data_IF_529261532075
#
_entry.id   IF_529261532075
#
_cell.length_a   1.000
_cell.length_b   1.000
_cell.length_c   1.000
_cell.angle_alpha   90.00
_cell.angle_beta   90.00
_cell.angle_gamma   90.00
#
_symmetry.space_group_name_H-M   'P 1'
#
loop_
_entity.id
_entity.type
_entity.pdbx_description
1 polymer ?
#
# COMPACT_ATOMS: atom_id res chain seq x y z
N UNK A 1 3.95 32.32 3.06
CA UNK A 1 3.35 31.39 3.09
C UNK A 1 2.68 30.30 3.91
N UNK A 2 1.87 30.42 4.51
CA UNK A 2 1.30 29.27 5.53
C UNK A 2 2.01 27.42 4.82
N UNK A 3 2.40 27.07 5.43
CA UNK A 3 2.70 25.39 5.10
C UNK A 3 1.75 24.65 4.97
N UNK A 4 1.61 23.96 4.02
CA UNK A 4 0.49 23.21 3.27
C UNK A 4 -0.05 22.67 4.13
N UNK A 5 -1.34 22.25 4.91
CA UNK A 5 -2.53 21.29 5.62
C UNK A 5 -2.52 20.23 5.58
N UNK A 6 -2.15 19.60 4.23
CA UNK A 6 -1.76 18.10 3.91
C UNK A 6 -0.82 17.59 4.79
N UNK A 7 0.23 17.87 4.86
CA UNK A 7 1.36 17.39 5.35
C UNK A 7 1.63 17.17 7.29
N UNK A 8 0.24 17.34 7.69
CA UNK A 8 0.56 17.34 9.27
C UNK A 8 -0.45 16.35 9.87
N UNK A 9 -0.83 15.69 8.88
CA UNK A 9 -1.45 14.33 8.97
C UNK A 9 -0.98 13.17 9.18
N UNK A 10 0.36 13.39 8.20
CA UNK A 10 1.50 12.28 7.18
C UNK A 10 2.76 12.38 9.11
N UNK A 11 2.74 13.03 9.77
CA UNK A 11 3.83 13.24 10.44
C UNK A 11 3.41 12.79 11.98
N UNK A 12 2.20 12.75 12.30
CA UNK A 12 1.96 12.05 13.93
C UNK A 12 2.41 10.81 14.03
N UNK A 13 2.65 10.27 13.00
CA UNK A 13 3.36 8.72 13.58
C UNK A 13 4.47 8.45 13.61
N UNK A 14 5.06 8.98 13.73
CA UNK A 14 6.75 8.88 14.34
C UNK A 14 7.50 8.47 15.36
N UNK A 15 7.04 7.48 16.16
CA UNK A 15 7.44 7.06 17.26
C UNK A 15 8.54 6.02 17.17
N UNK A 16 9.83 6.46 17.00
CA UNK A 16 10.76 5.49 17.50
C UNK A 16 12.42 5.90 16.75
N UNK A 17 13.24 6.35 17.05
CA UNK A 17 14.30 7.36 17.13
C UNK A 17 15.25 6.65 15.89
N UNK A 18 15.49 7.33 15.05
CA UNK A 18 16.11 7.60 14.16
C UNK A 18 17.73 7.14 14.18
N UNK A 19 18.13 6.01 14.24
CA UNK A 19 19.63 6.36 13.07
C UNK A 19 19.37 6.82 11.95
N UNK A 20 20.23 7.92 11.41
CA UNK A 20 20.52 8.61 10.18
C UNK A 20 20.57 7.16 9.31
N UNK A 21 19.75 7.11 8.47
CA UNK A 21 19.35 6.11 7.34
C UNK A 21 21.18 6.30 6.22
N UNK A 22 21.41 5.30 6.47
CA UNK A 22 22.55 5.24 5.51
C UNK A 22 22.68 5.69 4.16
N UNK A 23 23.75 5.87 3.48
CA UNK A 23 23.74 7.25 2.26
C UNK A 23 23.34 5.74 1.13
N UNK A 24 22.67 5.95 0.17
CA UNK A 24 21.88 5.27 -0.69
C UNK A 24 23.41 4.04 -0.97
N UNK A 25 24.67 4.89 -1.49
CA UNK A 25 25.06 3.72 -1.95
C UNK A 25 25.75 2.65 -0.80
N UNK A 26 25.78 2.85 0.55
CA UNK A 26 26.09 1.73 1.18
C UNK A 26 24.89 0.93 1.67
N UNK A 27 23.57 1.61 1.57
CA UNK A 27 21.92 0.55 1.34
C UNK A 27 22.09 -0.49 0.41
N UNK A 28 22.51 0.11 -0.94
CA UNK A 28 22.51 -0.78 -1.95
C UNK A 28 23.76 -2.15 -1.59
N UNK A 29 24.72 -1.67 -1.41
CA UNK A 29 25.81 -3.09 -1.39
C UNK A 29 25.29 -3.35 -0.08
N UNK A 30 25.25 -3.13 0.88
CA UNK A 30 24.90 -3.88 2.26
C UNK A 30 23.49 -4.53 1.38
N UNK A 31 22.50 -4.54 0.72
CA UNK A 31 21.53 -4.81 0.13
C UNK A 31 21.71 -6.50 -0.63
N UNK A 32 23.04 -6.00 -1.63
CA UNK A 32 23.47 -6.62 -2.39
C UNK A 32 24.30 -7.89 -1.82
N UNK A 33 25.27 -7.56 -0.56
CA UNK A 33 25.94 -8.53 -0.01
C UNK A 33 25.31 -9.49 0.97
N UNK A 34 24.13 -9.29 1.51
CA UNK A 34 22.47 -10.02 1.75
C UNK A 34 22.45 -11.05 0.87
N UNK A 35 22.19 -10.51 0.16
CA UNK A 35 21.92 -11.58 -1.02
C UNK A 35 22.29 -12.59 -1.52
N UNK A 36 23.92 -12.26 -1.60
CA UNK A 36 24.96 -12.93 -1.66
C UNK A 36 24.82 -13.79 -0.90
N UNK A 37 25.13 -13.90 0.64
CA UNK A 37 25.29 -14.69 2.01
C UNK A 37 23.49 -15.69 1.93
N UNK A 38 22.47 -15.43 1.57
CA UNK A 38 21.09 -15.94 1.59
C UNK A 38 20.57 -16.64 0.53
N UNK A 39 20.95 -18.14 1.39
CA UNK A 39 20.73 -19.42 0.83
C UNK A 39 19.49 -19.60 -0.14
N UNK A 40 18.77 -19.34 -1.86
CA UNK A 40 17.65 -19.54 -2.66
C UNK A 40 17.64 -17.76 -2.22
N UNK A 41 17.99 -16.96 -2.22
CA UNK A 41 17.97 -15.93 -2.91
C UNK A 41 18.84 -15.69 -4.12
N UNK A 42 18.21 -14.17 -5.49
CA UNK A 42 19.19 -14.09 -6.24
C UNK A 42 20.82 -13.45 -5.70
N UNK A 43 21.81 -14.65 -6.48
CA UNK A 43 22.87 -14.28 -5.55
C UNK A 43 23.96 -13.12 -6.74
N UNK A 44 24.49 -12.12 -6.19
CA UNK A 44 24.75 -10.81 -6.95
C UNK A 44 25.82 -11.79 -7.43
N UNK A 45 26.20 -11.08 -9.01
CA UNK A 45 27.82 -11.09 -9.42
C UNK A 45 28.91 -10.03 -8.74
N UNK A 46 30.29 -10.00 -9.52
CA UNK A 46 31.00 -8.76 -9.04
C UNK A 46 30.58 -7.71 -10.16
N UNK A 47 30.11 -7.82 -11.51
CA UNK A 47 29.54 -7.25 -12.53
C UNK A 47 28.54 -6.68 -11.60
N UNK A 48 27.35 -7.06 -11.04
CA UNK A 48 26.00 -6.53 -10.51
C UNK A 48 26.45 -5.22 -9.81
N UNK A 49 27.47 -5.93 -8.88
CA UNK A 49 28.26 -4.52 -8.12
C UNK A 49 28.23 -2.88 -8.25
N UNK A 50 29.44 -3.68 -9.31
CA UNK A 50 29.67 -2.01 -10.31
C UNK A 50 28.64 -1.38 -11.17
N UNK A 51 27.55 -2.37 -11.57
CA UNK A 51 26.38 -1.53 -12.34
C UNK A 51 25.51 -0.71 -11.35
N UNK A 52 25.64 -1.38 -10.61
CA UNK A 52 24.96 -0.61 -9.17
C UNK A 52 25.47 0.63 -8.80
N UNK A 53 26.49 0.43 -8.45
CA UNK A 53 27.77 2.47 -8.12
C UNK A 53 27.72 2.83 -9.05
N UNK A 54 27.76 2.30 -10.57
CA UNK A 54 27.94 3.01 -11.41
C UNK A 54 26.67 3.83 -11.85
N UNK A 55 25.59 3.16 -11.73
CA UNK A 55 24.22 3.52 -11.88
C UNK A 55 24.00 4.91 -11.10
N UNK A 56 24.84 4.67 -9.51
CA UNK A 56 24.56 5.41 -8.26
C UNK A 56 25.30 7.38 -8.74
N UNK A 57 26.28 6.80 -9.19
CA UNK A 57 27.30 8.03 -9.67
C UNK A 57 26.72 8.92 -11.20
N UNK A 58 26.05 8.29 -11.75
CA UNK A 58 25.72 8.60 -13.08
C UNK A 58 24.27 9.62 -12.66
N UNK A 59 23.30 9.07 -12.17
CA UNK A 59 22.05 9.19 -11.72
C UNK A 59 21.47 9.74 -10.65
N UNK A 60 22.44 9.37 -9.58
CA UNK A 60 21.99 9.29 -8.26
C UNK A 60 21.63 8.72 -7.81
N UNK A 61 21.12 7.40 -8.47
CA UNK A 61 20.08 6.37 -8.06
C UNK A 61 19.98 4.88 -8.89
N UNK A 62 19.48 3.37 -8.61
CA UNK A 62 19.88 2.46 -9.26
C UNK A 62 18.57 1.64 -9.55
N UNK A 63 18.37 0.80 -10.33
CA UNK A 63 17.25 -0.04 -10.28
C UNK A 63 17.38 -1.11 -9.80
N UNK A 64 16.58 -1.77 -9.15
CA UNK A 64 16.23 -3.65 -8.78
C UNK A 64 16.22 -4.05 -10.14
N UNK A 65 16.70 -5.54 -9.98
CA UNK A 65 16.14 -6.43 -11.47
C UNK A 65 14.86 -6.95 -10.63
N UNK A 66 13.92 -7.40 -11.34
CA UNK A 66 12.72 -8.35 -11.31
C UNK A 66 12.70 -9.60 -9.82
N UNK A 67 14.52 -10.38 -9.89
CA UNK A 67 14.89 -10.77 -9.14
C UNK A 67 15.19 -10.36 -7.73
N UNK A 68 16.02 -9.22 -7.49
CA UNK A 68 15.92 -8.60 -6.51
C UNK A 68 15.19 -7.62 -5.94
N UNK A 69 14.31 -7.03 -6.87
CA UNK A 69 12.78 -7.04 -6.04
C UNK A 69 11.89 -7.77 -5.42
N UNK A 70 11.66 -8.64 -6.18
CA UNK A 70 10.38 -9.89 -5.54
C UNK A 70 11.51 -10.25 -4.27
N UNK A 71 12.50 -10.52 -4.07
CA UNK A 71 12.91 -10.93 -2.94
C UNK A 71 13.37 -9.96 -1.92
N UNK A 72 12.99 -8.68 -2.28
CA UNK A 72 13.13 -7.65 -1.33
C UNK A 72 11.95 -7.37 -0.57
N UNK A 73 11.02 -7.61 -1.70
CA UNK A 73 9.62 -7.73 -0.89
C UNK A 73 9.71 -9.02 0.43
N UNK A 74 9.84 -9.96 -0.20
CA UNK A 74 9.40 -11.11 1.04
C UNK A 74 10.85 -11.08 1.67
N UNK A 75 11.96 -10.39 1.62
CA UNK A 75 12.44 -9.77 2.85
C UNK A 75 11.66 -9.08 4.14
N UNK A 76 11.60 -8.07 3.23
CA UNK A 76 10.32 -6.50 4.19
C UNK A 76 9.65 -7.18 5.00
N UNK A 77 8.81 -8.02 4.33
CA UNK A 77 7.54 -9.01 5.36
C UNK A 77 8.30 -9.67 6.31
N UNK A 78 9.26 -10.42 6.12
CA UNK A 78 9.84 -11.41 6.84
C UNK A 78 10.39 -10.29 8.28
N UNK A 79 10.68 -9.18 7.94
CA UNK A 79 11.57 -7.95 9.22
C UNK A 79 9.87 -7.61 9.53
N UNK A 80 8.90 -7.57 9.06
CA UNK A 80 8.16 -6.28 9.46
C UNK A 80 7.28 -7.43 10.66
N UNK A 81 8.09 -6.43 11.85
CA UNK A 81 8.30 -6.74 13.76
C UNK A 81 6.76 -7.09 14.12
N UNK A 82 5.78 -6.38 13.47
CA UNK A 82 4.17 -6.27 13.61
C UNK A 82 3.33 -7.35 12.90
N UNK A 83 3.89 -7.69 12.53
CA UNK A 83 3.05 -9.13 11.30
C UNK A 83 3.54 -10.47 11.82
N UNK A 84 2.40 -10.72 12.70
CA UNK A 84 2.10 -12.11 13.20
C UNK A 84 2.29 -13.35 11.99
N UNK A 85 1.75 -13.08 10.88
CA UNK A 85 1.93 -13.84 9.38
C UNK A 85 3.07 -14.24 8.94
N UNK A 86 4.42 -13.83 9.51
CA UNK A 86 4.97 -13.48 8.93
C UNK A 86 6.07 -15.17 8.30
N UNK A 87 5.55 -16.07 9.14
CA UNK A 87 6.10 -17.59 8.12
C UNK A 87 5.88 -17.58 6.73
N UNK A 88 4.86 -17.23 6.15
CA UNK A 88 4.45 -17.07 4.87
C UNK A 88 5.12 -16.33 4.23
N UNK A 89 6.19 -15.59 4.56
CA UNK A 89 7.07 -14.42 3.71
C UNK A 89 7.36 -15.13 2.18
N UNK A 90 7.95 -16.18 2.34
CA UNK A 90 8.46 -16.83 1.06
C UNK A 90 7.86 -17.11 0.01
N UNK A 91 5.94 -17.21 0.62
CA UNK A 91 4.64 -17.18 -0.60
C UNK A 91 4.31 -16.18 -0.79
N UNK A 92 5.12 -14.87 -0.85
CA UNK A 92 4.18 -13.52 -1.38
C UNK A 92 4.67 -13.75 -2.86
N UNK A 93 3.36 -13.14 -3.49
CA UNK A 93 3.39 -13.05 -4.76
C UNK A 93 3.77 -11.65 -5.03
N UNK A 94 4.49 -11.44 -5.50
CA UNK A 94 5.47 -9.62 -6.19
C UNK A 94 4.35 -9.24 -7.61
N UNK A 95 3.99 -8.30 -7.20
CA UNK A 95 3.33 -7.50 -8.78
C UNK A 95 3.85 -6.47 -8.96
N UNK A 96 5.08 -6.50 -10.57
CA UNK A 96 6.12 -5.53 -10.36
C UNK A 96 5.28 -4.23 -11.52
N UNK A 97 4.64 -3.44 -10.87
CA UNK A 97 3.77 -2.04 -11.40
C UNK A 97 4.97 -0.77 -11.55
N UNK A 98 6.39 -1.06 -11.50
CA UNK A 98 6.96 0.19 -11.61
C UNK A 98 7.29 0.80 -12.98
N UNK A 99 6.81 0.13 -14.22
CA UNK A 99 6.48 0.98 -14.99
C UNK A 99 5.66 1.83 -15.43
N UNK A 100 4.53 1.53 -14.71
CA UNK A 100 3.23 2.95 -14.55
C UNK A 100 3.54 4.22 -14.33
N UNK A 101 2.47 4.75 -14.73
CA UNK A 101 3.01 6.44 -15.18
C UNK A 101 1.86 7.36 -14.84
N UNK A 102 0.12 7.07 -14.74
CA UNK A 102 -0.69 7.67 -14.73
C UNK A 102 -1.42 7.55 -13.62
N UNK A 103 -2.33 7.85 -12.79
CA UNK A 103 -2.94 7.71 -11.77
C UNK A 103 -4.43 6.24 -12.28
N UNK A 104 -4.76 6.56 -13.77
CA UNK A 104 -5.39 5.47 -13.73
C UNK A 104 -5.41 3.96 -14.01
N UNK A 105 -3.57 3.89 -14.19
CA UNK A 105 -2.89 2.19 -14.72
C UNK A 105 -3.08 2.36 -12.95
N UNK A 106 -2.19 2.71 -12.13
CA UNK A 106 -2.56 2.92 -10.95
C UNK A 106 -3.84 2.12 -10.30
N UNK A 107 -5.13 3.06 -10.28
CA UNK A 107 -6.03 2.30 -10.17
C UNK A 107 -6.60 0.93 -10.36
N UNK A 108 -6.49 0.49 -11.92
CA UNK A 108 -6.28 -0.44 -12.62
C UNK A 108 -5.62 -1.61 -11.91
N UNK A 109 -4.74 -1.79 -11.56
CA UNK A 109 -3.73 -2.08 -10.98
C UNK A 109 -4.37 -2.72 -9.60
N UNK A 110 -4.45 -1.18 -8.53
CA UNK A 110 -5.49 -1.54 -7.53
C UNK A 110 -6.18 -2.74 -7.46
N UNK A 111 -7.20 -2.46 -8.31
CA UNK A 111 -8.42 -3.90 -8.52
C UNK A 111 -7.93 -5.10 -9.20
N UNK A 112 -6.93 -4.95 -9.88
CA UNK A 112 -6.27 -6.39 -10.17
C UNK A 112 -5.65 -7.17 -9.41
N UNK A 113 -4.96 -6.20 -8.51
CA UNK A 113 -4.27 -6.53 -6.95
C UNK A 113 -5.37 -7.09 -6.22
N UNK A 114 -6.67 -6.45 -5.94
CA UNK A 114 -7.82 -7.01 -5.57
C UNK A 114 -8.69 -8.53 -5.88
N UNK A 115 -8.44 -8.62 -7.08
CA UNK A 115 -8.97 -9.69 -8.29
C UNK A 115 -8.29 -10.78 -7.58
N UNK A 116 -6.78 -10.70 -7.97
CA UNK A 116 -5.91 -11.38 -7.89
C UNK A 116 -5.87 -11.85 -6.55
N UNK A 117 -5.53 -11.18 -5.88
CA UNK A 117 -5.01 -11.85 -4.35
C UNK A 117 -6.35 -12.28 -3.55
N UNK A 118 -7.40 -12.04 -3.88
CA UNK A 118 -9.11 -12.58 -3.33
C UNK A 118 -9.28 -13.93 -3.92
N UNK A 119 -9.05 -14.14 -5.00
CA UNK A 119 -9.19 -15.51 -5.83
C UNK A 119 -10.44 -16.37 -5.30
N UNK A 120 -10.83 -15.49 -5.25
CA UNK A 120 -12.60 -16.53 -5.53
C UNK A 120 -13.33 -16.77 -3.54
N UNK A 121 -11.92 -16.47 -3.12
CA UNK A 121 -11.79 -16.71 -1.53
C UNK A 121 -10.82 -17.59 -1.60
N UNK A 122 -10.48 -18.25 -1.96
CA UNK A 122 -8.73 -18.68 -2.01
C UNK A 122 -7.63 -17.83 -1.85
N UNK A 123 -8.14 -17.11 -0.62
CA UNK A 123 -6.92 -15.35 -0.77
C UNK A 123 -5.32 -16.25 -0.92
N UNK A 124 -4.43 -15.05 -1.41
CA UNK A 124 -2.90 -15.21 -1.56
C UNK A 124 -2.60 -13.50 -1.22
N UNK A 125 -1.44 -13.45 -0.38
CA UNK A 125 -0.57 -12.91 -0.18
C UNK A 125 0.10 -11.99 -1.00
N UNK A 126 -0.49 -11.10 -1.92
CA UNK A 126 0.11 -10.33 -2.79
C UNK A 126 0.75 -9.17 -2.07
N UNK A 127 1.53 -8.17 -3.32
CA UNK A 127 2.11 -6.94 -3.24
C UNK A 127 1.70 -6.65 -4.66
N UNK A 128 2.08 -5.39 -4.50
CA UNK A 128 2.01 -4.66 -5.87
C UNK A 128 2.64 -3.22 -5.92
N UNK A 129 4.02 -3.47 -6.47
CA UNK A 129 5.14 -2.54 -6.37
C UNK A 129 4.67 -1.29 -7.63
N UNK A 130 4.50 0.12 -7.02
CA UNK A 130 4.48 0.92 -8.17
C UNK A 130 6.02 1.81 -8.28
N UNK A 131 6.44 2.20 -8.98
CA UNK A 131 7.49 3.90 -9.30
C UNK A 131 8.00 4.01 -7.82
N UNK A 132 9.18 3.83 -8.11
CA UNK A 132 10.14 4.32 -6.45
C UNK A 132 10.14 5.43 -6.71
N UNK A 133 10.18 6.39 -5.47
CA UNK A 133 10.33 7.62 -5.09
C UNK A 133 11.85 7.86 -6.34
N UNK A 134 11.71 9.31 -6.60
CA UNK A 134 12.85 10.11 -7.43
C UNK A 134 13.69 11.05 -6.17
N UNK A 135 14.19 11.20 -6.94
CA UNK A 135 15.88 11.79 -5.41
C UNK A 135 15.30 12.58 -5.09
N UNK A 136 14.19 13.54 -4.80
CA UNK A 136 13.95 14.57 -3.86
C UNK A 136 12.69 13.81 -3.22
N UNK A 137 12.11 12.17 -3.33
CA UNK A 137 11.41 11.61 -2.41
C UNK A 137 10.08 11.62 -2.95
N UNK A 138 9.69 12.19 -4.16
CA UNK A 138 8.42 12.06 -4.62
C UNK A 138 7.99 11.24 -5.47
N UNK A 139 7.19 10.28 -5.51
CA UNK A 139 6.51 9.15 -6.31
C UNK A 139 4.81 9.09 -6.09
N UNK A 140 4.57 7.86 -6.42
CA UNK A 140 2.86 7.73 -6.23
C UNK A 140 2.53 7.53 -4.74
N UNK A 141 0.91 8.06 -4.77
CA UNK A 141 0.66 7.61 -3.42
C UNK A 141 -0.91 7.41 -3.33
N UNK A 142 -1.04 6.19 -2.76
CA UNK A 142 -2.56 6.09 -2.38
C UNK A 142 -2.79 6.07 -0.83
N UNK A 143 -3.58 7.25 -1.04
CA UNK A 143 -3.85 7.88 0.34
C UNK A 143 -4.97 6.87 1.23
N UNK A 144 -5.35 5.84 0.65
CA UNK A 144 -6.32 5.21 1.56
C UNK A 144 -5.58 4.75 2.35
N UNK A 145 -5.65 4.12 3.37
CA UNK A 145 -5.23 3.30 4.74
C UNK A 145 -5.57 1.66 4.24
N UNK A 146 -6.52 1.29 3.49
CA UNK A 146 -6.51 0.18 2.74
C UNK A 146 -7.32 0.01 1.65
N UNK A 147 -7.32 -0.59 0.60
CA UNK A 147 -7.95 -0.36 -0.52
C UNK A 147 -9.19 -0.51 -0.33
N UNK A 148 -9.87 -1.79 0.39
CA UNK A 148 -11.44 -1.69 0.93
C UNK A 148 -11.69 -1.42 2.06
N UNK A 149 -12.21 -0.36 2.32
CA UNK A 149 -12.61 0.58 3.42
C UNK A 149 -13.80 1.30 3.77
N UNK A 150 -14.96 0.85 4.50
CA UNK A 150 -16.00 1.36 4.78
C UNK A 150 -15.80 3.17 5.18
N UNK A 151 -16.82 3.38 4.71
CA UNK A 151 -16.86 5.55 4.89
C UNK A 151 -17.15 5.38 6.38
N UNK A 152 -17.04 6.74 6.98
CA UNK A 152 -17.30 6.89 7.97
C UNK A 152 -18.27 8.56 8.37
N UNK A 153 -19.47 8.45 7.88
CA UNK A 153 -20.32 9.78 7.83
C UNK A 153 -20.79 10.25 9.11
N UNK A 154 -20.15 12.14 9.24
CA UNK A 154 -20.66 12.06 10.12
C UNK A 154 -22.07 12.97 10.11
N UNK A 155 -23.17 12.75 10.93
CA UNK A 155 -24.52 12.48 10.90
C UNK A 155 -24.89 13.49 12.40
N UNK A 156 -23.61 14.32 13.52
CA UNK A 156 -24.24 15.41 13.68
C UNK A 156 -22.79 15.33 15.10
N UNK A 157 -22.73 15.98 16.00
CA UNK A 157 -21.72 15.97 16.98
C UNK A 157 -20.76 14.69 17.13
N UNK A 158 -21.35 13.69 17.75
CA UNK A 158 -21.17 12.69 18.16
C UNK A 158 -21.71 11.35 17.40
N UNK A 159 -22.22 11.71 16.28
CA UNK A 159 -22.96 10.38 15.80
C UNK A 159 -22.01 9.89 14.54
N UNK A 160 -21.52 8.59 14.26
CA UNK A 160 -21.29 8.60 12.87
C UNK A 160 -22.01 7.26 12.10
N UNK A 161 -21.87 7.04 11.11
CA UNK A 161 -22.69 6.04 10.22
C UNK A 161 -21.34 5.44 9.30
N UNK A 162 -20.96 4.19 9.90
CA UNK A 162 -20.35 3.46 9.21
C UNK A 162 -18.96 3.41 9.79
N UNK A 163 -18.15 3.61 9.38
CA UNK A 163 -16.57 3.34 10.02
C UNK A 163 -16.11 4.58 10.84
N UNK A 164 -15.92 4.77 12.18
CA UNK A 164 -16.02 5.78 12.65
C UNK A 164 -14.00 6.30 12.57
N UNK A 165 -13.30 5.10 12.07
CA UNK A 165 -11.99 5.55 11.86
C UNK A 165 -11.50 6.54 10.74
N UNK A 166 -12.88 5.86 9.48
CA UNK A 166 -12.46 6.67 8.66
C UNK A 166 -13.64 7.92 7.90
N UNK A 167 -13.63 8.59 9.36
CA UNK A 167 -14.45 9.92 9.16
C UNK A 167 -13.74 10.83 8.46
N UNK A 168 -12.49 11.03 9.11
CA UNK A 168 -11.93 12.71 8.76
C UNK A 168 -11.33 11.83 7.18
N UNK A 169 -11.05 10.65 6.17
CA UNK A 169 -10.84 9.94 5.34
C UNK A 169 -12.06 10.30 4.22
N UNK A 170 -13.66 10.33 5.00
CA UNK A 170 -14.74 10.42 4.66
C UNK A 170 -15.09 11.41 4.05
N UNK A 171 -14.62 12.50 4.78
CA UNK A 171 -14.92 14.23 5.06
C UNK A 171 -13.97 14.68 3.99
N UNK A 172 -12.45 14.28 3.21
CA UNK A 172 -11.71 14.62 2.52
C UNK A 172 -12.24 14.32 1.12
N UNK A 173 -12.90 13.30 1.12
CA UNK A 173 -13.64 12.03 -0.15
C UNK A 173 -14.65 12.97 -0.48
N UNK A 174 -15.29 13.19 0.10
CA UNK A 174 -16.77 14.60 -0.14
C UNK A 174 -15.72 15.76 -0.76
N UNK A 175 -14.67 16.52 0.13
CA UNK A 175 -14.40 17.90 -0.42
C UNK A 175 -13.98 17.57 -1.98
N UNK A 176 -13.32 16.33 -1.82
CA UNK A 176 -12.59 15.72 -3.44
C UNK A 176 -13.64 15.76 -4.49
N UNK A 177 -15.18 15.59 -4.11
CA UNK A 177 -16.49 15.95 -4.62
C UNK A 177 -16.86 13.98 -5.14
N UNK A 178 -16.30 13.45 -4.25
CA UNK A 178 -16.87 12.08 -4.11
C UNK A 178 -18.70 12.29 -3.91
N UNK A 179 -19.56 11.44 -4.64
CA UNK A 179 -20.85 11.89 -4.22
C UNK A 179 -21.06 9.91 -4.21
N UNK A 180 -21.55 10.10 -2.83
CA UNK A 180 -21.96 8.70 -2.08
C UNK A 180 -23.49 8.21 -3.04
N UNK A 181 -23.44 6.78 -2.20
CA UNK A 181 -25.10 6.73 -2.39
C UNK A 181 -26.19 7.64 -2.32
N UNK A 182 -27.09 7.54 -2.78
CA UNK A 182 -28.31 8.71 -2.52
C UNK A 182 -28.87 8.11 -0.75
N UNK A 183 -28.91 6.95 -0.78
CA UNK A 183 -29.38 5.86 0.50
C UNK A 183 -27.92 5.78 1.41
N UNK A 184 -27.15 6.42 2.03
CA UNK A 184 -26.01 5.97 2.78
C UNK A 184 -26.12 5.12 3.86
N UNK A 185 -24.89 3.97 3.64
CA UNK A 185 -24.93 2.75 5.12
C UNK A 185 -24.32 3.05 5.43
N UNK A 186 -23.61 2.17 6.38
CA UNK A 186 -22.61 1.84 7.38
C UNK A 186 -21.98 0.75 6.41
N UNK A 187 -22.09 0.79 5.62
CA UNK A 187 -21.30 -0.37 4.65
C UNK A 187 -20.35 0.24 3.29
N UNK A 188 -20.93 1.73 3.03
CA UNK A 188 -20.47 2.09 1.78
C UNK A 188 -18.72 2.27 1.50
N UNK A 189 -18.30 1.05 0.70
CA UNK A 189 -17.32 1.24 0.27
C UNK A 189 -16.30 2.87 -0.05
N UNK A 190 -15.48 3.24 0.46
CA UNK A 190 -14.87 4.27 -0.21
C UNK A 190 -14.33 4.13 -1.41
N UNK A 191 -14.37 5.30 -1.97
CA UNK A 191 -13.01 5.84 -3.16
C UNK A 191 -12.11 5.79 -2.75
N UNK A 192 -11.35 5.56 -4.44
CA UNK A 192 -9.58 5.59 -4.37
C UNK A 192 -9.32 6.36 -4.67
N UNK A 193 -8.50 7.10 -3.23
CA UNK A 193 -7.80 8.22 -3.79
C UNK A 193 -6.43 8.35 -4.05
N UNK A 194 -5.70 8.68 -5.44
CA UNK A 194 -4.39 8.63 -6.07
C UNK A 194 -4.08 9.54 -6.32
N UNK A 195 -2.66 10.16 -5.87
CA UNK A 195 -1.82 11.23 -6.65
C UNK A 195 -0.54 10.72 -7.40
N UNK A 196 -0.15 10.78 -8.09
CA UNK A 196 1.53 11.43 -8.53
C UNK A 196 1.65 13.16 -7.98
N UNK A 197 3.47 12.80 -8.20
CA UNK A 197 4.22 13.83 -7.84
C UNK A 197 3.67 15.47 -8.39
N UNK A 198 3.34 16.37 -7.71
CA UNK A 198 3.09 17.70 -7.93
C UNK A 198 1.32 17.67 -8.69
N UNK A 199 0.34 16.86 -8.79
CA UNK A 199 -0.62 16.67 -8.92
C UNK A 199 -1.41 16.56 -8.50
N UNK A 200 -2.75 17.15 -8.28
CA UNK A 200 -3.97 17.72 -7.18
C UNK A 200 -4.47 15.78 -7.01
N UNK A 201 -4.37 15.21 -5.83
CA UNK A 201 -5.49 13.68 -5.98
C UNK A 201 -6.44 13.78 -6.30
N UNK A 202 -6.34 12.40 -7.26
CA UNK A 202 -7.83 12.27 -8.28
C UNK A 202 -8.24 11.08 -7.06
N UNK A 203 -9.87 11.48 -7.69
CA UNK A 203 -10.92 10.51 -6.72
C UNK A 203 -11.22 9.47 -8.21
N UNK A 204 -11.04 8.16 -7.61
CA UNK A 204 -11.54 7.09 -8.50
C UNK A 204 -12.69 6.29 -8.25
N UNK A 205 -13.54 5.59 -8.82
CA UNK A 205 -15.12 4.69 -8.40
C UNK A 205 -14.11 4.12 -6.65
N UNK A 206 -15.46 3.86 -6.02
CA UNK A 206 -14.75 2.83 -5.26
C UNK A 206 -15.09 1.34 -5.38
N UNK A 207 -14.43 0.35 -5.26
CA UNK A 207 -14.13 -0.85 -6.34
C UNK A 207 -14.84 -1.63 -5.67
N UNK A 208 -16.34 -1.97 -5.64
CA UNK A 208 -17.02 -2.25 -5.59
C UNK A 208 -17.11 -4.29 -6.28
N UNK A 209 -16.63 -4.02 -7.45
CA UNK A 209 -16.61 -5.00 -8.42
C UNK A 209 -15.64 -6.65 -7.71
N UNK A 210 -14.39 -5.74 -7.31
CA UNK A 210 -13.01 -6.07 -7.15
C UNK A 210 -13.03 -6.41 -5.51
N UNK A 211 -14.01 -5.93 -4.66
CA UNK A 211 -13.85 -6.26 -3.17
C UNK A 211 -15.06 -7.26 -2.78
N UNK A 212 -14.10 -8.94 -2.55
CA UNK A 212 -15.07 -9.60 -1.88
C UNK A 212 -15.80 -9.40 -0.51
N UNK A 213 -17.10 -9.41 -0.29
CA UNK A 213 -17.89 -9.11 0.93
C UNK A 213 -18.31 -10.16 1.85
N UNK A 214 -17.72 -10.49 3.08
CA UNK A 214 -18.55 -12.11 4.06
C UNK A 214 -19.63 -11.25 4.78
N UNK A 215 -21.16 -11.52 4.62
CA UNK A 215 -22.19 -11.35 5.45
C UNK A 215 -21.82 -12.14 6.98
N UNK A 216 -21.64 -11.40 8.00
CA UNK A 216 -21.56 -12.20 9.61
C UNK A 216 -22.66 -12.74 9.92
N UNK A 217 -22.67 -14.00 9.99
CA UNK A 217 -23.94 -14.88 10.70
C UNK A 217 -23.38 -15.39 11.79
N UNK A 218 -24.37 -15.74 12.85
CA UNK A 218 -23.75 -16.55 13.83
C UNK A 218 -24.16 -18.37 13.95
N UNK A 219 -23.72 -19.72 13.32
CA UNK A 219 -23.79 -21.13 13.08
C UNK A 219 -25.06 -21.46 13.58
N UNK A 220 -25.89 -20.95 14.73
CA UNK A 220 -27.25 -21.80 15.20
C UNK A 220 -27.84 -20.67 15.65
N UNK A 221 -27.78 -19.01 15.82
CA UNK A 221 -29.04 -18.06 15.80
C UNK A 221 -28.55 -17.10 15.11
N UNK A 222 -30.55 -16.57 14.49
CA UNK A 222 -30.70 -15.64 13.49
C UNK A 222 -30.23 -14.37 14.37
N UNK A 223 -30.37 -14.29 15.52
CA UNK A 223 -30.37 -12.73 16.32
C UNK A 223 -29.57 -11.59 15.88
N UNK A 224 -28.47 -11.86 15.02
CA UNK A 224 -27.32 -11.32 14.06
C UNK A 224 -27.71 -10.94 12.48
N UNK A 225 -28.62 -11.51 12.26
CA UNK A 225 -29.28 -11.26 10.74
C UNK A 225 -29.75 -10.16 10.81
N UNK A 226 -30.05 -9.84 11.57
CA UNK A 226 -31.29 -8.46 11.81
C UNK A 226 -30.32 -7.35 11.74
N UNK A 227 -29.02 -6.94 12.15
CA UNK A 227 -28.16 -6.28 12.08
C UNK A 227 -27.55 -6.14 10.73
N UNK A 228 -27.74 -7.47 9.93
CA UNK A 228 -26.79 -6.84 8.23
C UNK A 228 -25.68 -6.83 8.15
N UNK A 229 -24.86 -7.36 9.21
CA UNK A 229 -23.31 -7.16 9.32
C UNK A 229 -22.10 -7.56 8.27
N UNK A 230 -21.33 -6.98 7.95
CA UNK A 230 -20.63 -7.62 6.49
C UNK A 230 -19.06 -7.19 7.17
N UNK A 231 -18.18 -7.87 6.33
CA UNK A 231 -17.01 -7.28 6.52
C UNK A 231 -15.91 -8.02 5.00
N UNK A 232 -15.13 -7.17 4.25
CA UNK A 232 -14.53 -7.25 3.32
C UNK A 232 -13.24 -8.39 3.50
N UNK A 233 -13.17 -9.39 2.69
CA UNK A 233 -12.74 -10.50 2.44
C UNK A 233 -10.83 -10.63 2.95
N UNK A 234 -10.46 -9.82 2.62
CA UNK A 234 -9.36 -9.24 2.19
C UNK A 234 -8.57 -8.10 2.76
N UNK A 235 -7.76 -8.04 3.51
CA UNK A 235 -7.07 -6.80 4.21
C UNK A 235 -5.70 -6.27 3.02
N UNK A 236 -6.18 -5.34 2.75
CA UNK A 236 -5.02 -4.72 1.59
C UNK A 236 -4.04 -3.42 2.23
N UNK A 237 -3.34 -3.40 2.84
CA UNK A 237 -2.85 -2.38 3.19
C UNK A 237 -2.09 -1.37 2.24
N UNK A 238 -2.45 0.03 2.18
CA UNK A 238 -2.06 0.87 0.73
C UNK A 238 -1.32 2.25 1.11
N UNK A 239 -1.08 2.69 2.31
CA UNK A 239 -0.49 3.81 3.15
C UNK A 239 0.97 3.08 3.32
N UNK A 240 1.50 2.46 3.32
CA UNK A 240 2.60 1.75 3.95
C UNK A 240 3.62 2.25 2.33
N UNK A 241 5.04 2.62 2.83
CA UNK A 241 6.27 2.70 2.13
C UNK A 241 7.11 1.30 2.41
N UNK A 242 7.62 0.78 1.12
CA UNK A 242 8.33 -0.32 1.11
C UNK A 242 9.80 0.22 0.74
N UNK A 243 10.60 -0.02 1.58
CA UNK A 243 12.32 0.38 1.58
C UNK A 243 13.25 -0.94 1.02
N UNK A 244 13.80 -0.77 -0.07
CA UNK A 244 15.18 -2.34 -0.35
C UNK A 244 16.04 -1.27 -1.05
N UNK A 245 17.37 -2.04 -0.37
CA UNK A 245 18.47 -1.31 -0.68
C UNK A 245 18.55 -0.02 -0.98
N UNK A 246 18.01 0.99 0.35
CA UNK A 246 18.13 2.04 0.27
C UNK A 246 17.09 3.15 -0.46
N UNK A 247 16.76 2.44 -1.81
CA UNK A 247 15.60 2.60 -3.06
C UNK A 247 13.81 2.77 -1.82
N UNK A 248 13.65 3.67 -2.45
CA UNK A 248 11.90 3.73 -1.54
C UNK A 248 10.62 4.06 -2.59
N UNK A 249 9.94 2.63 -2.22
CA UNK A 249 8.49 3.24 -2.75
C UNK A 249 7.64 3.20 -2.06
N UNK A 250 6.95 4.41 -2.40
CA UNK A 250 5.82 5.09 -1.33
C UNK A 250 4.59 4.72 -1.22
N UNK A 251 4.10 3.70 -2.58
CA UNK A 251 2.82 2.52 -3.24
C UNK A 251 3.32 1.57 -2.95
N UNK A 252 3.12 0.56 -2.27
CA UNK A 252 3.35 -0.30 -1.95
C UNK A 252 2.27 -1.20 -1.61
N UNK A 253 0.64 -1.28 -2.11
CA UNK A 253 0.17 -1.96 -1.35
C UNK A 253 0.07 -3.64 -1.46
N UNK A 254 -0.23 -4.02 -0.18
CA UNK A 254 -0.09 -5.63 0.24
C UNK A 254 -1.58 -6.27 1.07
N UNK A 255 -1.51 -7.76 0.79
CA UNK A 255 -2.60 -8.10 1.60
C UNK A 255 -1.93 -9.47 2.06
#
# INVERSE_FOLDING_TARGET
MPPCPFLALSDRLRLTGRKQPLPLHQSAEAFLRLLQTERGAPTPTPLRFRQVAQSIRQTGTYSLTPAELNYGCRLAWRNSVRCVGRFFWSKLDVIDARHLRTEEEIYQACLDHLTHATRHGDIRSTITIFPPADSRGHGPRIWNYQLSRYAGYRLGKKQILGDPAEADFTDLCLRLGWKPPKKRTAFDLLPLVISLHDKKPRLFPPPKKATLEVPIRHPDSSCLDSLRLRWFALPVVSNMKLEIGGLSFPAAPFS
#
